data_IF_424297783776
#
_entry.id   IF_424297783776
#
_cell.length_a   1.000
_cell.length_b   1.000
_cell.length_c   1.000
_cell.angle_alpha   90.00
_cell.angle_beta   90.00
_cell.angle_gamma   90.00
#
_symmetry.space_group_name_H-M   'P 1'
#
loop_
_entity.id
_entity.type
_entity.pdbx_description
1 polymer ?
#
# COMPACT_ATOMS: atom_id res chain seq x y z
N UNK A 1 -20.46 -0.68 3.25
CA UNK A 1 -20.06 0.13 2.27
C UNK A 1 -20.30 0.09 0.56
N UNK A 2 -20.82 0.43 0.03
CA UNK A 2 -20.54 0.30 -1.45
C UNK A 2 -19.03 0.14 -2.04
N UNK A 3 -19.40 -1.65 -2.32
CA UNK A 3 -17.61 -1.96 -2.93
C UNK A 3 -17.36 -0.78 -3.83
N UNK A 4 -16.59 0.18 -3.56
CA UNK A 4 -15.87 1.21 -4.26
C UNK A 4 -14.88 0.36 -5.53
N UNK A 5 -15.67 0.24 -6.37
CA UNK A 5 -14.86 -0.10 -8.00
C UNK A 5 -14.16 1.09 -8.55
N UNK A 6 -12.56 0.89 -8.21
CA UNK A 6 -11.96 1.73 -9.13
C UNK A 6 -11.53 1.84 -10.35
N UNK A 7 -11.48 2.53 -11.24
CA UNK A 7 -11.42 2.80 -12.65
C UNK A 7 -9.97 1.96 -13.12
N UNK A 8 -9.97 0.91 -13.73
CA UNK A 8 -9.16 -0.05 -14.62
C UNK A 8 -7.56 0.91 -14.64
N UNK A 9 -7.43 2.12 -15.15
CA UNK A 9 -6.22 2.78 -15.50
C UNK A 9 -5.67 3.55 -14.09
N UNK A 10 -6.57 3.89 -13.06
CA UNK A 10 -6.87 4.38 -11.85
C UNK A 10 -5.44 3.65 -11.37
N UNK A 11 -5.99 2.10 -11.12
CA UNK A 11 -5.53 0.77 -10.36
C UNK A 11 -4.03 0.37 -11.30
N UNK A 12 -3.98 0.68 -12.52
CA UNK A 12 -2.70 0.39 -13.64
C UNK A 12 -1.59 1.65 -13.05
N UNK A 13 -2.08 2.84 -12.94
CA UNK A 13 -1.13 4.14 -12.37
C UNK A 13 -0.70 3.85 -10.87
N UNK A 14 -1.59 3.08 -10.32
CA UNK A 14 -1.09 3.40 -8.91
C UNK A 14 -0.03 2.09 -8.72
N UNK A 15 -0.22 0.96 -9.72
CA UNK A 15 0.27 -0.38 -9.76
C UNK A 15 1.63 0.27 -10.86
N UNK A 16 1.46 0.68 -11.48
CA UNK A 16 3.04 1.41 -11.58
C UNK A 16 3.88 1.32 -10.78
N UNK A 17 3.76 2.42 -9.97
CA UNK A 17 4.38 3.22 -8.89
C UNK A 17 4.60 1.70 -8.11
N UNK A 18 4.02 0.80 -7.62
CA UNK A 18 4.14 -0.06 -7.12
C UNK A 18 5.65 -0.82 -7.67
N UNK A 19 5.10 -1.24 -8.92
CA UNK A 19 6.49 -1.80 -10.00
C UNK A 19 7.62 -1.23 -9.93
N UNK A 20 7.78 0.25 -9.60
CA UNK A 20 9.09 1.66 -9.29
C UNK A 20 9.78 1.34 -7.99
N UNK A 21 8.85 0.41 -6.88
CA UNK A 21 8.76 0.90 -5.32
C UNK A 21 9.81 -0.14 -5.30
N UNK A 22 8.60 -1.38 -5.98
CA UNK A 22 9.59 -2.87 -5.58
C UNK A 22 11.02 -2.76 -6.75
N UNK A 23 10.86 -2.15 -7.82
CA UNK A 23 12.46 -2.33 -8.90
C UNK A 23 13.79 -1.34 -7.88
N UNK A 24 13.45 -0.51 -7.12
CA UNK A 24 13.95 0.59 -6.51
C UNK A 24 14.57 0.16 -4.33
N UNK A 25 13.60 -1.15 -4.49
CA UNK A 25 13.74 -1.69 -2.82
C UNK A 25 15.09 -2.11 -2.74
N UNK A 26 15.94 -1.89 -1.63
CA UNK A 26 17.03 -2.01 -1.12
C UNK A 26 16.49 -3.21 -0.48
N UNK A 27 15.53 -3.87 0.34
CA UNK A 27 14.91 -4.38 1.00
C UNK A 27 13.88 -5.02 0.09
N UNK A 28 13.37 -6.31 0.84
CA UNK A 28 12.40 -7.13 0.12
C UNK A 28 11.25 -6.90 0.12
N UNK A 29 10.54 -5.98 -0.61
CA UNK A 29 9.17 -5.23 -1.07
C UNK A 29 8.24 -5.86 -1.68
N UNK A 30 7.51 -6.30 -0.98
CA UNK A 30 5.71 -7.10 -1.53
C UNK A 30 4.66 -6.64 -0.76
N UNK A 31 3.68 -7.32 -1.28
CA UNK A 31 2.42 -7.36 -0.90
C UNK A 31 1.50 -6.26 -1.18
N UNK A 32 2.28 -5.75 -2.07
CA UNK A 32 1.35 -4.06 -2.83
C UNK A 32 0.04 -3.87 -2.75
N UNK A 33 -0.72 -3.52 -2.08
CA UNK A 33 -2.59 -3.05 -2.14
C UNK A 33 -2.80 -1.74 -1.89
N UNK A 34 -3.97 -1.44 -3.00
CA UNK A 34 -4.49 -0.33 -2.99
C UNK A 34 -5.43 -0.32 -1.96
N UNK A 35 -5.77 0.33 -0.98
CA UNK A 35 -6.28 0.24 -0.04
C UNK A 35 -7.64 1.59 0.13
N UNK A 36 -8.50 1.76 0.84
CA UNK A 36 -9.29 2.97 1.30
C UNK A 36 -9.07 2.74 3.08
N UNK A 37 -9.83 4.45 3.94
CA UNK A 37 -9.95 3.95 4.84
C UNK A 37 -11.17 4.95 4.93
N UNK A 38 -12.21 4.88 6.00
CA UNK A 38 -13.21 5.72 6.00
C UNK A 38 -12.80 6.81 6.77
N UNK A 39 -11.41 6.96 7.29
CA UNK A 39 -10.91 8.24 7.94
C UNK A 39 -10.30 9.22 7.62
N UNK A 40 -10.14 8.16 6.04
CA UNK A 40 -9.98 9.40 4.91
C UNK A 40 -10.58 9.30 3.94
N UNK A 41 -11.37 9.66 3.88
CA UNK A 41 -12.54 9.89 2.28
C UNK A 41 -11.63 10.77 1.47
N UNK A 42 -11.98 10.28 0.25
CA UNK A 42 -11.15 10.88 -1.03
C UNK A 42 -9.68 10.35 -1.57
N UNK A 43 -9.15 9.37 -0.31
CA UNK A 43 -7.89 8.86 -0.56
C UNK A 43 -7.71 7.62 -0.86
N UNK A 44 -6.85 7.30 -1.89
CA UNK A 44 -6.35 5.88 -2.17
C UNK A 44 -5.12 6.05 -1.21
N UNK A 45 -4.72 4.41 -0.93
CA UNK A 45 -4.12 4.04 -0.31
C UNK A 45 -3.13 2.75 -0.97
N UNK A 46 -1.67 3.48 -1.19
CA UNK A 46 -0.58 2.14 -1.58
C UNK A 46 -0.32 1.68 -0.36
N UNK A 47 -0.31 0.43 0.30
CA UNK A 47 0.08 -0.49 1.27
C UNK A 47 1.56 -1.52 0.59
N UNK A 48 2.31 -1.27 0.90
CA UNK A 48 3.48 -2.33 0.76
C UNK A 48 4.12 -2.46 2.29
N UNK A 49 4.71 -4.10 2.44
CA UNK A 49 5.56 -4.85 3.14
C UNK A 49 6.66 -4.60 2.32
N UNK A 50 7.23 -4.16 3.63
CA UNK A 50 9.19 -4.03 3.49
C UNK A 50 9.94 -5.32 4.25
N UNK A 51 10.68 -5.91 4.10
CA UNK A 51 11.27 -6.89 4.78
C UNK A 51 12.75 -6.38 4.96
N UNK A 52 13.31 -6.67 6.05
CA UNK A 52 15.00 -6.14 6.09
C UNK A 52 15.50 -7.09 6.95
N UNK A 53 16.09 -8.10 5.83
CA UNK A 53 16.64 -9.51 6.20
C UNK A 53 18.47 -9.02 5.97
N UNK A 54 18.61 -7.90 6.67
CA UNK A 54 20.44 -7.90 6.91
C UNK A 54 20.41 -8.65 8.42
N UNK A 55 19.44 -8.86 9.04
CA UNK A 55 19.67 -9.45 10.05
C UNK A 55 18.65 -10.70 9.81
N UNK A 56 19.56 -11.94 9.08
CA UNK A 56 18.49 -13.51 9.33
C UNK A 56 17.86 -13.58 10.54
N UNK A 57 18.73 -13.54 11.71
CA UNK A 57 18.03 -13.95 13.02
C UNK A 57 17.06 -13.06 13.29
N UNK A 58 16.85 -11.83 12.64
CA UNK A 58 15.84 -11.14 13.22
C UNK A 58 15.74 -9.99 12.09
N UNK A 59 14.59 -10.62 11.09
CA UNK A 59 14.38 -9.93 10.32
C UNK A 59 13.26 -8.98 10.23
N UNK A 60 13.26 -7.61 10.10
CA UNK A 60 12.48 -6.45 10.45
C UNK A 60 11.70 -6.17 9.40
N UNK A 61 10.32 -6.25 9.49
CA UNK A 61 8.76 -6.33 8.62
C UNK A 61 8.29 -4.84 9.06
N UNK A 62 8.23 -4.08 7.80
CA UNK A 62 7.56 -2.71 8.34
C UNK A 62 6.81 -2.87 7.52
N UNK A 63 5.58 -2.24 7.78
CA UNK A 63 3.98 -1.48 6.35
C UNK A 63 4.73 -0.05 6.00
N UNK A 64 4.85 0.02 4.90
CA UNK A 64 4.58 1.62 4.05
C UNK A 64 3.54 1.82 3.23
N UNK A 65 3.90 3.25 3.33
CA UNK A 65 2.25 4.06 2.49
C UNK A 65 2.82 5.30 2.20
N UNK A 66 1.59 5.10 0.50
CA UNK A 66 1.76 5.99 -0.59
C UNK A 66 0.26 6.71 -0.41
N UNK A 67 0.35 7.79 -0.81
CA UNK A 67 -1.13 8.56 -1.01
C UNK A 67 -1.32 8.67 -2.09
N UNK A 68 -2.56 8.77 -2.61
CA UNK A 68 -3.25 9.23 -4.04
C UNK A 68 -4.29 9.55 -4.04
N UNK A 69 -4.51 10.46 -5.05
CA UNK A 69 -6.13 11.39 -5.19
C UNK A 69 -6.91 10.02 -5.77
N UNK A 70 -7.77 10.10 -5.46
CA UNK A 70 -9.48 9.13 -6.35
C UNK A 70 -9.07 9.16 -7.73
N UNK A 71 -8.26 9.72 -8.32
CA UNK A 71 -8.43 9.58 -10.11
C UNK A 71 -6.96 8.92 -9.90
N UNK A 72 -5.76 8.61 -9.10
CA UNK A 72 -4.58 8.19 -9.03
C UNK A 72 -3.83 8.99 -9.13
N UNK A 73 -3.47 9.96 -9.09
CA UNK A 73 -2.78 11.36 -8.88
C UNK A 73 -1.72 10.86 -7.23
N UNK A 74 -0.15 10.72 -7.54
CA UNK A 74 0.02 11.07 -5.95
C UNK A 74 -0.71 12.49 -5.32
N UNK A 75 -0.20 12.49 -3.95
CA UNK A 75 -0.59 13.04 -3.24
C UNK A 75 0.60 12.99 -1.71
N UNK A 76 0.74 14.10 -0.91
CA UNK A 76 2.02 14.27 0.01
C UNK A 76 0.30 14.17 1.25
N UNK A 77 0.42 12.54 1.54
CA UNK A 77 -0.12 12.29 3.13
C UNK A 77 0.74 12.39 4.30
N UNK A 78 0.33 13.19 4.92
CA UNK A 78 0.76 12.78 6.47
C UNK A 78 -0.03 11.58 7.17
N UNK A 79 0.67 10.75 7.45
CA UNK A 79 -0.56 9.85 8.43
C UNK A 79 -0.68 9.97 10.26
N UNK A 80 -0.40 11.44 10.75
CA UNK A 80 -0.52 11.62 11.91
C UNK A 80 -1.82 10.92 12.79
N UNK A 81 -1.08 10.07 14.09
CA UNK A 81 -1.89 9.81 15.04
C UNK A 81 -1.24 10.58 16.72
N UNK A 82 -2.46 10.51 17.39
CA UNK A 82 -1.65 11.28 18.72
C UNK A 82 -1.31 10.75 19.74
N UNK A 83 -1.94 9.35 19.67
CA UNK A 83 -1.76 8.33 20.50
C UNK A 83 -2.09 6.97 19.61
N UNK A 84 -1.49 5.40 20.74
CA UNK A 84 -1.76 4.44 19.95
C UNK A 84 -2.97 4.13 19.54
N UNK A 85 -4.14 4.50 20.40
CA UNK A 85 -5.59 3.98 20.06
C UNK A 85 -5.74 4.40 18.18
N UNK A 86 -5.45 5.24 18.09
CA UNK A 86 -5.92 6.69 16.82
C UNK A 86 -5.48 5.79 16.16
N UNK A 87 -3.88 5.40 16.20
CA UNK A 87 -3.14 4.83 15.58
C UNK A 87 -3.83 3.42 14.94
N UNK A 88 -4.01 2.48 15.67
CA UNK A 88 -4.65 1.38 15.70
C UNK A 88 -6.18 1.65 15.21
N UNK A 89 -7.28 2.40 15.78
CA UNK A 89 -7.97 2.42 14.57
C UNK A 89 -8.03 2.69 13.01
N UNK A 90 -7.08 3.68 12.67
CA UNK A 90 -6.76 4.09 11.20
C UNK A 90 -6.29 2.39 10.76
N UNK A 91 -5.57 1.90 11.36
CA UNK A 91 -4.89 0.41 10.57
C UNK A 91 -5.86 -0.18 10.26
N UNK A 92 -7.43 -0.24 10.70
CA UNK A 92 -8.14 -1.57 11.88
C UNK A 92 -9.27 -0.84 10.47
N UNK A 93 -9.62 0.24 10.33
CA UNK A 93 -10.34 1.14 9.45
C UNK A 93 -10.01 0.67 7.32
N UNK A 94 -8.76 0.39 7.55
CA UNK A 94 -7.94 -0.07 6.20
C UNK A 94 -9.00 -1.64 5.27
N UNK A 95 -9.24 -0.85 4.21
CA UNK A 95 -10.55 -1.40 3.09
C UNK A 95 -9.43 -1.79 2.08
N UNK A 96 -8.98 -3.20 1.73
CA UNK A 96 -8.70 -3.44 0.52
C UNK A 96 -9.68 -3.09 -0.53
N UNK A 97 -9.26 -2.35 -1.74
CA UNK A 97 -10.06 -2.77 -2.91
C UNK A 97 -9.15 -3.11 -3.74
N UNK A 98 -8.14 -3.27 -4.05
CA UNK A 98 -7.00 -4.00 -5.07
C UNK A 98 -5.67 -4.63 -4.69
N UNK A 99 -5.48 -6.14 -4.96
CA UNK A 99 -4.09 -6.52 -4.21
C UNK A 99 -3.71 -6.78 -5.39
N UNK A 100 -1.81 -6.73 -5.71
CA UNK A 100 -1.26 -6.34 -6.91
C UNK A 100 -1.07 -8.23 -6.60
N UNK A 101 -1.39 -9.06 -8.03
CA UNK A 101 -1.24 -10.44 -7.60
C UNK A 101 0.01 -10.44 -8.89
N UNK A 102 1.04 -10.16 -8.18
CA UNK A 102 2.26 -10.66 -9.25
C UNK A 102 1.89 -11.90 -9.36
N UNK A 103 1.74 -12.16 -10.88
CA UNK A 103 2.30 -13.40 -11.58
C UNK A 103 3.58 -13.47 -11.54
N UNK A 104 3.92 -14.82 -10.67
CA UNK A 104 5.31 -15.24 -10.44
C UNK A 104 5.25 -16.17 -11.95
N UNK A 105 5.99 -15.49 -12.55
CA UNK A 105 6.24 -15.98 -13.80
C UNK A 105 7.18 -16.92 -13.14
N UNK A 106 6.38 -18.09 -13.22
CA UNK A 106 7.05 -19.52 -12.81
C UNK A 106 7.80 -19.90 -14.51
N UNK A 107 8.68 -19.35 -14.79
CA UNK A 107 9.78 -19.77 -16.17
C UNK A 107 10.64 -20.83 -15.24
N UNK A 108 9.77 -22.24 -15.62
CA UNK A 108 10.57 -23.51 -15.14
C UNK A 108 11.45 -23.42 -15.92
#
# INVERSE_FOLDING_TARGET
>A
MKKKVLKSNVIQNIMDRAIEINRGCQENCRDFQIMVSPMRENTLILRWTTIDISNIDKPLQYYRYECFKIDGTPQLCSIHYSNQEEANAFFWSLESLYNQQFAIDHKL
#
